data_IF_484475613719
#
_entry.id   IF_484475613719
#
_cell.length_a   1.000
_cell.length_b   1.000
_cell.length_c   1.000
_cell.angle_alpha   90.00
_cell.angle_beta   90.00
_cell.angle_gamma   90.00
#
_symmetry.space_group_name_H-M   'P 1'
#
loop_
_entity.id
_entity.type
_entity.pdbx_description
1 polymer ?
#
# COMPACT_ATOMS: atom_id res chain seq x y z
N UNK A 1 -20.06 33.21 -10.24
CA UNK A 1 -18.63 33.63 -10.13
C UNK A 1 -18.25 32.60 -8.81
N UNK A 2 -16.77 31.67 -8.70
CA UNK A 2 -16.60 30.87 -7.87
C UNK A 2 -16.19 32.18 -6.72
N UNK A 3 -16.85 31.35 -5.37
CA UNK A 3 -16.19 31.99 -3.59
C UNK A 3 -14.65 31.41 -3.87
N UNK A 4 -14.11 32.57 -3.87
CA UNK A 4 -12.35 32.40 -3.41
C UNK A 4 -12.47 32.43 -1.86
N UNK A 5 -11.72 31.98 -1.47
CA UNK A 5 -11.32 31.75 0.27
C UNK A 5 -10.72 33.05 0.44
N UNK A 6 -11.72 33.43 1.84
CA UNK A 6 -11.02 34.73 2.60
C UNK A 6 -9.40 34.21 3.33
N UNK A 7 -9.23 33.07 3.39
CA UNK A 7 -8.04 32.22 4.35
C UNK A 7 -6.93 32.62 3.37
N UNK A 8 -6.06 32.73 3.71
CA UNK A 8 -4.55 32.69 2.95
C UNK A 8 -3.45 32.43 4.04
N UNK A 9 -2.62 31.20 3.40
CA UNK A 9 -1.56 30.88 4.14
C UNK A 9 -0.76 30.40 3.71
N UNK A 10 0.94 30.52 3.98
CA UNK A 10 2.05 30.45 3.49
C UNK A 10 2.35 29.21 3.45
N UNK A 11 2.76 29.06 1.48
CA UNK A 11 2.74 27.39 1.19
C UNK A 11 4.23 26.93 1.83
N UNK A 12 4.14 25.82 2.76
CA UNK A 12 5.53 25.47 3.19
C UNK A 12 6.40 24.95 2.00
N UNK A 13 7.58 25.79 2.65
CA UNK A 13 9.15 25.21 1.54
C UNK A 13 9.70 23.94 1.95
N UNK A 14 9.00 22.93 2.85
CA UNK A 14 9.17 21.51 2.76
C UNK A 14 8.72 20.73 2.02
N UNK A 15 9.48 19.77 2.35
CA UNK A 15 9.01 18.26 1.63
C UNK A 15 7.92 17.65 2.12
N UNK A 16 6.92 16.74 1.77
CA UNK A 16 6.14 16.29 2.20
C UNK A 16 6.16 15.27 3.90
N UNK A 17 7.15 14.86 3.95
CA UNK A 17 7.85 13.57 5.30
C UNK A 17 7.80 14.98 6.25
N UNK A 18 8.87 16.00 5.78
CA UNK A 18 9.10 17.09 6.79
C UNK A 18 7.92 18.02 7.32
N UNK A 19 7.17 18.37 6.04
CA UNK A 19 5.69 18.74 7.05
C UNK A 19 5.13 18.06 7.55
N UNK A 20 5.34 16.64 7.84
CA UNK A 20 4.30 15.85 8.07
C UNK A 20 4.82 15.25 9.24
N UNK A 21 5.79 15.25 9.65
CA UNK A 21 6.70 14.99 10.81
C UNK A 21 7.31 15.93 11.96
N UNK A 22 7.90 16.65 10.93
CA UNK A 22 8.81 17.92 12.10
C UNK A 22 8.25 18.57 13.20
N UNK A 23 6.86 18.92 12.56
CA UNK A 23 6.15 20.17 13.37
C UNK A 23 4.95 19.59 14.74
N UNK A 24 5.39 18.31 14.96
CA UNK A 24 4.33 17.24 15.73
C UNK A 24 4.43 18.33 17.26
N UNK A 25 3.31 18.83 17.22
CA UNK A 25 2.80 19.62 18.78
C UNK A 25 2.16 19.03 19.65
N UNK A 26 1.35 17.56 19.57
CA UNK A 26 0.88 16.80 20.57
C UNK A 26 1.63 15.94 21.21
N UNK A 27 1.23 14.96 21.81
CA UNK A 27 1.22 13.68 22.68
C UNK A 27 1.73 12.90 21.22
N UNK A 28 2.81 12.47 21.04
CA UNK A 28 3.32 11.70 20.01
C UNK A 28 2.70 9.74 19.90
N UNK A 29 2.66 9.54 21.60
CA UNK A 29 2.37 8.18 21.90
C UNK A 29 0.32 8.02 21.75
N UNK A 30 -0.48 9.19 21.59
CA UNK A 30 -2.01 9.04 21.28
C UNK A 30 -1.79 8.69 19.89
N UNK A 31 -2.83 7.66 19.85
CA UNK A 31 -3.57 7.08 18.88
C UNK A 31 -4.00 8.18 17.88
N UNK A 32 -3.18 8.60 16.36
CA UNK A 32 -3.50 9.35 15.35
C UNK A 32 -4.21 8.64 14.19
N UNK A 33 -4.09 7.59 13.55
CA UNK A 33 -5.25 6.26 12.90
C UNK A 33 -5.44 5.07 14.03
N UNK A 34 -7.07 5.40 13.77
CA UNK A 34 -7.88 4.36 13.67
C UNK A 34 -8.34 3.58 13.14
N UNK A 35 -8.47 2.28 13.04
CA UNK A 35 -9.06 0.83 12.19
C UNK A 35 -10.77 1.52 12.97
N UNK A 36 -12.12 1.52 11.84
CA UNK A 36 -12.56 1.29 12.14
C UNK A 36 -13.44 0.19 12.92
N UNK A 37 -12.94 -1.03 11.77
CA UNK A 37 -13.81 -2.70 12.09
C UNK A 37 -13.05 -2.73 13.75
N UNK A 38 -11.61 -2.44 13.87
CA UNK A 38 -10.88 -3.38 15.01
C UNK A 38 -9.93 -1.76 15.91
N UNK A 39 -10.71 -0.92 16.59
CA UNK A 39 -10.36 0.17 17.18
C UNK A 39 -8.69 -0.01 18.02
N UNK A 40 -8.77 -1.78 18.30
CA UNK A 40 -7.54 -1.81 19.07
C UNK A 40 -6.08 -2.33 18.35
N UNK A 41 -6.57 -1.68 16.75
CA UNK A 41 -5.65 -1.95 15.35
C UNK A 41 -5.29 0.03 15.38
N UNK A 42 -4.09 0.19 15.80
CA UNK A 42 -4.34 2.03 15.74
C UNK A 42 -2.86 2.44 15.49
N UNK A 43 -2.31 3.54 15.07
CA UNK A 43 -1.20 3.78 14.83
C UNK A 43 -1.05 5.19 15.49
N UNK A 44 -0.38 5.63 16.67
CA UNK A 44 0.48 6.78 17.24
C UNK A 44 1.04 7.23 16.27
N UNK A 45 1.73 8.77 16.29
CA UNK A 45 2.45 9.55 15.76
C UNK A 45 4.05 8.55 15.70
N UNK A 46 4.63 8.33 17.07
CA UNK A 46 5.56 7.43 16.91
C UNK A 46 5.52 6.53 16.27
N UNK A 47 4.52 5.74 15.93
CA UNK A 47 4.37 4.34 15.35
C UNK A 47 4.40 4.65 14.11
N UNK A 48 3.94 5.58 13.74
CA UNK A 48 3.37 6.61 12.21
C UNK A 48 5.34 6.55 11.57
N UNK A 49 5.50 7.65 12.39
CA UNK A 49 7.34 7.95 11.60
C UNK A 49 8.05 6.58 12.02
N UNK A 50 7.94 5.48 13.28
CA UNK A 50 8.69 4.01 12.53
C UNK A 50 8.96 3.58 12.00
N UNK A 51 7.40 3.37 11.72
CA UNK A 51 7.11 2.73 10.15
C UNK A 51 7.20 3.38 8.51
N UNK A 52 7.12 4.33 8.85
CA UNK A 52 7.37 5.19 7.12
C UNK A 52 8.99 4.93 7.31
N UNK A 53 9.90 5.41 8.45
CA UNK A 53 11.45 4.89 8.35
C UNK A 53 11.93 3.18 7.77
N UNK A 54 11.04 2.64 8.68
CA UNK A 54 11.18 0.82 8.00
C UNK A 54 10.87 0.80 6.71
N UNK A 55 9.60 1.63 6.16
CA UNK A 55 9.26 1.15 4.60
C UNK A 55 10.65 1.61 3.66
N UNK A 56 10.81 3.00 3.84
CA UNK A 56 11.85 3.71 3.13
C UNK A 56 13.10 2.73 3.00
N UNK A 57 13.67 2.18 4.12
CA UNK A 57 14.83 0.75 4.16
C UNK A 57 14.62 0.04 3.50
N UNK A 58 12.68 -1.04 3.74
CA UNK A 58 12.70 -2.04 2.50
C UNK A 58 12.36 -1.65 1.09
N UNK A 59 11.91 -0.52 1.06
CA UNK A 59 12.02 -0.07 -0.24
C UNK A 59 13.27 -0.12 -1.57
N UNK A 60 13.96 0.72 -0.20
CA UNK A 60 15.84 0.92 -0.67
C UNK A 60 15.92 -0.76 -1.19
N UNK A 61 15.78 -1.16 0.28
CA UNK A 61 16.63 -2.78 0.01
C UNK A 61 16.28 -3.56 -1.05
N UNK A 62 15.12 -3.40 -1.69
CA UNK A 62 14.03 -4.10 -2.68
C UNK A 62 14.66 -3.71 -3.87
N UNK A 63 15.09 -2.71 -4.18
CA UNK A 63 16.16 -2.27 -5.18
C UNK A 63 15.41 -0.89 -6.11
N UNK A 64 14.29 -0.56 -5.19
CA UNK A 64 13.78 1.03 -5.53
C UNK A 64 14.53 1.96 -5.95
N UNK A 65 14.63 2.74 -7.13
CA UNK A 65 15.46 3.65 -7.47
C UNK A 65 14.58 4.77 -7.22
N UNK A 66 15.67 6.46 -6.91
CA UNK A 66 14.68 7.84 -7.47
C UNK A 66 13.96 7.91 -8.80
N UNK A 67 12.54 7.90 -8.80
CA UNK A 67 12.09 8.57 -10.31
C UNK A 67 11.15 7.08 -10.57
N UNK A 68 11.71 6.27 -9.60
CA UNK A 68 10.29 4.81 -9.99
C UNK A 68 9.01 4.58 -9.62
N UNK A 69 7.96 4.59 -10.78
CA UNK A 69 6.67 4.88 -9.95
C UNK A 69 6.21 3.28 -9.36
N UNK A 70 5.59 3.47 -8.82
CA UNK A 70 5.18 2.53 -7.67
C UNK A 70 3.71 2.22 -7.84
N UNK A 71 2.63 1.63 -8.23
CA UNK A 71 1.64 0.81 -7.57
C UNK A 71 1.03 0.70 -6.22
N UNK A 72 0.05 1.16 -5.86
CA UNK A 72 -0.20 0.86 -4.41
C UNK A 72 -1.91 0.40 -5.04
N UNK A 73 -1.77 -0.96 -4.49
CA UNK A 73 -3.46 -1.92 -4.51
C UNK A 73 -4.01 -2.12 -3.69
N UNK A 74 -4.35 -2.16 -3.01
CA UNK A 74 -4.90 -1.61 -1.46
C UNK A 74 -6.22 -1.24 -1.32
N UNK A 75 -7.30 -2.04 -0.57
CA UNK A 75 -8.41 -1.50 0.08
C UNK A 75 -8.29 0.20 0.96
N UNK A 76 -9.00 0.39 2.13
CA UNK A 76 -8.75 1.25 2.72
C UNK A 76 -8.05 0.33 3.53
N UNK A 77 -7.14 1.09 3.98
CA UNK A 77 -6.57 0.60 5.45
C UNK A 77 -5.20 1.65 6.22
N UNK A 78 -5.54 1.49 7.61
CA UNK A 78 -4.51 2.53 8.65
C UNK A 78 -3.16 2.72 7.82
N UNK A 79 -2.84 1.47 7.00
CA UNK A 79 -0.89 1.92 6.60
C UNK A 79 -0.74 2.25 5.02
N UNK A 80 -2.35 2.38 4.67
CA UNK A 80 -2.05 3.16 3.19
C UNK A 80 -1.48 4.17 3.30
N UNK A 81 -1.42 5.34 4.04
CA UNK A 81 -0.40 6.65 4.95
C UNK A 81 0.55 6.21 4.55
N UNK A 82 1.02 5.12 5.49
CA UNK A 82 2.52 4.76 5.78
C UNK A 82 3.16 4.22 4.82
N UNK A 83 2.58 3.27 3.56
CA UNK A 83 3.04 3.00 2.51
C UNK A 83 2.84 4.27 1.59
N UNK A 84 2.60 5.17 1.46
CA UNK A 84 2.69 6.23 0.47
C UNK A 84 3.60 7.60 1.10
N UNK A 85 3.88 7.27 2.83
CA UNK A 85 4.72 8.33 2.81
C UNK A 85 6.15 7.65 2.45
N UNK A 86 6.48 6.32 3.02
CA UNK A 86 7.66 5.61 3.22
C UNK A 86 8.18 5.10 1.39
N UNK A 87 7.04 5.04 0.59
CA UNK A 87 7.04 5.10 -0.75
C UNK A 87 7.56 6.65 -1.43
N UNK A 88 7.20 7.99 -0.92
CA UNK A 88 7.84 9.48 -1.23
C UNK A 88 9.25 9.24 -0.70
N UNK A 89 9.10 9.00 0.75
CA UNK A 89 10.80 9.28 1.39
C UNK A 89 11.67 8.23 1.02
N UNK A 90 11.79 7.21 0.22
CA UNK A 90 11.86 6.43 -0.52
C UNK A 90 12.65 7.01 -2.29
N UNK A 91 12.26 7.80 -2.57
CA UNK A 91 12.20 8.46 -3.90
C UNK A 91 11.65 8.01 -4.99
N UNK A 92 10.26 7.67 -4.62
CA UNK A 92 9.75 6.45 -5.43
C UNK A 92 8.93 7.75 -6.07
N UNK A 93 8.03 7.41 -6.90
CA UNK A 93 6.59 8.18 -7.44
C UNK A 93 5.93 7.41 -7.04
N UNK A 94 4.21 7.51 -6.47
CA UNK A 94 3.21 7.28 -5.90
C UNK A 94 2.09 6.77 -6.88
N UNK A 95 1.40 6.13 -7.17
CA UNK A 95 0.75 5.76 -7.91
C UNK A 95 -0.81 5.11 -7.45
N UNK A 96 -1.55 5.19 -7.50
CA UNK A 96 -2.67 4.51 -6.62
C UNK A 96 -3.90 4.03 -7.50
N UNK A 97 -3.88 2.73 -7.50
CA UNK A 97 -5.17 1.91 -8.73
C UNK A 97 -6.42 1.62 -7.39
N UNK A 98 -7.62 1.61 -8.55
CA UNK A 98 -8.78 1.50 -7.34
C UNK A 98 -8.40 0.07 -7.04
N UNK A 99 -9.27 -0.54 -6.16
CA UNK A 99 -9.63 -1.75 -6.46
C UNK A 99 -10.42 -2.00 -7.27
N UNK A 100 -11.66 -1.52 -7.60
CA UNK A 100 -12.61 -1.53 -8.63
C UNK A 100 -12.49 -1.72 -9.96
N UNK A 101 -11.12 -1.45 -10.34
CA UNK A 101 -10.56 -1.62 -11.54
C UNK A 101 -10.86 -2.75 -12.70
N UNK A 102 -11.03 -2.67 -13.41
CA UNK A 102 -11.12 -3.90 -14.51
C UNK A 102 -9.81 -4.13 -14.73
N UNK A 103 -9.84 -5.73 -15.27
CA UNK A 103 -8.36 -5.82 -15.53
C UNK A 103 -7.95 -5.15 -16.82
N UNK A 104 -8.47 -4.28 -17.81
CA UNK A 104 -7.59 -3.72 -18.60
C UNK A 104 -7.99 -2.11 -18.55
N UNK A 105 -8.57 -1.47 -17.73
CA UNK A 105 -8.49 -0.33 -17.01
C UNK A 105 -6.66 -0.59 -16.25
N UNK A 106 -6.31 -1.49 -15.65
CA UNK A 106 -5.33 -1.50 -14.90
C UNK A 106 -4.34 -1.85 -15.59
N UNK A 107 -4.26 -3.06 -16.98
CA UNK A 107 -3.45 -2.75 -18.10
C UNK A 107 -2.99 -1.37 -18.60
N UNK A 108 -4.04 -0.64 -18.88
CA UNK A 108 -4.12 0.79 -19.27
C UNK A 108 -3.14 1.54 -18.56
N UNK A 109 -3.45 1.80 -17.23
CA UNK A 109 -3.05 2.24 -16.14
C UNK A 109 -1.76 1.65 -16.04
N UNK A 110 -0.92 0.73 -15.77
CA UNK A 110 0.24 0.34 -15.77
C UNK A 110 0.91 0.80 -16.18
N UNK A 111 0.97 0.79 -18.42
CA UNK A 111 1.85 1.58 -18.87
C UNK A 111 1.34 3.03 -19.31
N UNK A 112 0.37 3.62 -18.85
CA UNK A 112 0.32 5.07 -18.42
C UNK A 112 1.08 5.73 -17.99
N UNK A 113 1.11 5.07 -16.72
CA UNK A 113 1.88 5.24 -15.40
C UNK A 113 2.74 4.90 -15.41
N UNK A 114 3.75 4.32 -15.88
CA UNK A 114 5.16 3.48 -16.24
C UNK A 114 5.43 3.04 -15.00
N UNK A 115 4.29 1.70 -14.55
CA UNK A 115 4.49 1.35 -13.09
C UNK A 115 5.50 0.18 -13.23
N UNK A 116 6.55 0.14 -12.13
CA UNK A 116 7.60 -0.46 -12.26
C UNK A 116 7.77 -1.46 -10.92
N UNK A 117 7.12 -0.98 -9.45
CA UNK A 117 6.59 -2.16 -8.61
C UNK A 117 5.16 -1.83 -8.51
N UNK A 118 4.84 -2.70 -7.84
CA UNK A 118 2.99 -3.12 -7.53
C UNK A 118 3.18 -3.73 -6.08
N UNK A 119 2.92 -2.71 -5.06
CA UNK A 119 2.46 -3.03 -3.73
C UNK A 119 1.38 -3.58 -3.81
N UNK A 120 0.96 -5.02 -3.55
CA UNK A 120 -0.67 -5.38 -3.80
C UNK A 120 -1.09 -6.15 -2.85
N UNK A 121 -2.59 -5.94 -2.11
CA UNK A 121 -3.10 -6.76 -1.41
C UNK A 121 -3.25 -8.24 -2.31
N UNK A 122 -2.98 -9.73 -1.32
CA UNK A 122 -3.30 -10.40 -2.40
C UNK A 122 -4.33 -11.09 -3.21
N UNK A 123 -5.57 -10.06 -2.64
CA UNK A 123 -7.10 -10.33 -3.86
C UNK A 123 -6.79 -9.39 -4.96
N UNK A 124 -6.09 -8.60 -4.63
CA UNK A 124 -5.95 -7.29 -5.88
C UNK A 124 -4.83 -7.70 -6.78
N UNK A 125 -3.80 -8.46 -6.45
CA UNK A 125 -2.77 -8.96 -7.41
C UNK A 125 -3.08 -9.43 -8.56
N UNK A 126 -3.94 -10.64 -8.43
CA UNK A 126 -4.88 -11.66 -9.71
C UNK A 126 -4.82 -10.22 -10.81
N UNK A 127 -5.32 -9.21 -10.72
CA UNK A 127 -5.07 -7.94 -11.72
C UNK A 127 -4.17 -7.28 -12.41
N UNK A 128 -2.89 -7.34 -11.55
CA UNK A 128 -2.28 -7.31 -12.38
C UNK A 128 -1.14 -8.26 -13.31
N UNK A 129 -1.69 -9.58 -12.34
CA UNK A 129 -0.64 -11.22 -12.73
C UNK A 129 -1.62 -11.33 -14.16
N UNK A 130 -2.65 -10.80 -15.00
CA UNK A 130 -3.38 -10.90 -15.80
C UNK A 130 -2.51 -11.22 -16.94
N UNK A 131 -1.57 -10.27 -17.56
CA UNK A 131 -1.08 -9.65 -18.22
C UNK A 131 0.75 -9.05 -18.43
N UNK A 132 1.46 -11.32 -17.90
CA UNK A 132 2.64 -10.34 -17.20
C UNK A 132 3.77 -9.95 -18.53
N UNK A 133 3.54 -10.45 -19.49
CA UNK A 133 4.20 -10.48 -20.45
C UNK A 133 4.64 -9.26 -21.36
N UNK A 134 4.30 -8.06 -20.44
CA UNK A 134 4.58 -6.72 -20.99
C UNK A 134 5.91 -5.92 -20.10
N UNK A 135 5.99 -6.28 -18.62
CA UNK A 135 5.90 -5.52 -17.66
C UNK A 135 7.46 -6.59 -16.73
N UNK A 136 8.22 -5.56 -16.04
CA UNK A 136 9.44 -6.47 -15.02
C UNK A 136 8.63 -5.70 -13.68
N UNK A 137 7.29 -6.33 -13.11
CA UNK A 137 6.60 -5.97 -11.39
C UNK A 137 7.80 -6.71 -10.39
N UNK A 138 8.09 -5.68 -9.65
CA UNK A 138 8.31 -6.36 -8.24
C UNK A 138 7.04 -5.92 -7.23
N UNK A 139 6.62 -7.66 -6.68
CA UNK A 139 4.92 -7.47 -6.41
C UNK A 139 5.81 -7.13 -4.58
N UNK A 140 4.83 -6.51 -3.87
CA UNK A 140 5.44 -6.43 -2.38
C UNK A 140 3.70 -6.71 -1.60
N UNK A 141 3.76 -7.64 -1.07
CA UNK A 141 2.18 -8.14 -0.07
C UNK A 141 2.24 -7.88 1.10
N UNK A 142 0.91 -7.69 1.56
CA UNK A 142 1.22 -6.77 2.86
C UNK A 142 0.82 -7.88 4.08
N UNK A 143 0.97 -8.73 4.06
CA UNK A 143 0.81 -9.79 5.06
C UNK A 143 1.53 -9.79 6.30
N UNK A 144 0.57 -8.94 7.40
CA UNK A 144 0.36 -8.70 9.05
C UNK A 144 1.89 -8.28 9.75
N UNK A 145 2.90 -8.52 8.77
CA UNK A 145 3.97 -8.03 8.70
C UNK A 145 4.81 -8.00 7.43
N UNK A 146 5.07 -6.48 7.08
CA UNK A 146 5.66 -5.78 5.37
C UNK A 146 6.66 -7.06 5.05
N UNK A 147 6.90 -7.85 4.68
CA UNK A 147 7.62 -8.43 3.71
C UNK A 147 7.17 -7.88 2.71
N UNK A 148 8.67 -7.47 2.10
CA UNK A 148 9.42 -7.20 0.83
C UNK A 148 9.52 -8.51 0.05
N UNK A 149 8.91 -9.17 -0.53
CA UNK A 149 8.90 -10.13 -1.47
C UNK A 149 9.33 -9.84 -3.03
N UNK A 150 10.03 -10.32 -3.25
CA UNK A 150 10.49 -9.61 -4.84
C UNK A 150 10.39 -10.99 -5.57
N UNK A 151 8.77 -10.76 -6.71
CA UNK A 151 8.89 -11.54 -7.56
C UNK A 151 9.40 -10.84 -8.87
N UNK A 152 10.52 -11.66 -9.01
CA UNK A 152 11.26 -11.64 -10.38
C UNK A 152 11.23 -12.53 -11.45
N UNK A 153 11.04 -11.78 -12.48
CA UNK A 153 10.94 -12.26 -13.90
C UNK A 153 10.98 -13.79 -14.28
N UNK A 154 9.91 -14.60 -14.77
CA UNK A 154 9.88 -15.24 -15.19
C UNK A 154 10.58 -15.27 -17.00
N UNK A 155 11.80 -15.15 -16.96
CA UNK A 155 12.14 -15.11 -18.12
C UNK A 155 12.58 -17.07 -18.15
N UNK A 156 12.15 -17.52 -19.00
CA UNK A 156 12.58 -18.85 -19.98
C UNK A 156 13.33 -19.53 -19.31
N UNK A 157 12.96 -20.57 -18.38
CA UNK A 157 13.30 -21.64 -17.98
C UNK A 157 13.52 -21.87 -16.52
N UNK A 158 12.53 -23.00 -15.94
CA UNK A 158 12.06 -23.19 -14.64
C UNK A 158 10.82 -22.71 -14.20
N UNK A 159 9.83 -23.82 -13.94
CA UNK A 159 8.98 -23.50 -12.68
C UNK A 159 9.12 -23.00 -11.58
N UNK A 160 8.52 -22.10 -10.53
CA UNK A 160 9.09 -22.12 -9.06
C UNK A 160 7.72 -21.55 -8.25
N UNK A 161 6.55 -22.39 -8.41
CA UNK A 161 5.32 -21.72 -7.37
C UNK A 161 5.89 -21.83 -5.72
N UNK A 162 6.01 -20.86 -5.30
CA UNK A 162 6.34 -21.64 -3.85
C UNK A 162 4.89 -20.80 -2.95
N UNK A 163 4.08 -21.69 -3.17
CA UNK A 163 3.20 -21.88 -1.54
C UNK A 163 3.48 -21.62 -0.70
N UNK A 164 3.21 -20.69 0.81
CA UNK A 164 3.96 -21.10 1.75
C UNK A 164 2.51 -20.97 2.63
N UNK A 165 1.97 -21.96 3.06
CA UNK A 165 0.99 -22.21 3.76
C UNK A 165 0.52 -21.47 5.00
N UNK A 166 -0.67 -21.03 5.34
CA UNK A 166 -0.71 -20.98 6.62
C UNK A 166 -0.58 -22.20 7.13
N UNK A 167 0.44 -21.59 8.50
CA UNK A 167 -0.18 -22.19 9.48
C UNK A 167 -0.30 -21.29 10.92
N UNK A 168 -1.51 -21.50 11.85
CA UNK A 168 -2.28 -22.05 11.85
C UNK A 168 -3.29 -21.69 12.74
N UNK A 169 -4.63 -21.51 12.61
CA UNK A 169 -5.71 -21.14 13.93
C UNK A 169 -6.48 -21.77 13.69
N UNK A 170 -7.17 -22.82 14.22
CA UNK A 170 -8.30 -23.86 13.91
C UNK A 170 -9.00 -23.02 15.12
N UNK A 171 -10.90 -22.57 14.23
CA UNK A 171 -11.25 -22.30 15.06
C UNK A 171 -12.44 -23.62 15.20
N UNK A 172 -13.14 -23.45 16.65
CA UNK A 172 -13.68 -24.54 17.46
C UNK A 172 -15.29 -24.92 16.42
N UNK A 173 -15.38 -23.93 15.45
CA UNK A 173 -16.71 -24.22 14.71
C UNK A 173 -17.20 -24.36 13.66
N UNK A 174 -16.29 -24.35 12.94
CA UNK A 174 -15.95 -25.10 11.32
C UNK A 174 -17.20 -24.84 10.32
N UNK A 175 -17.30 -23.46 10.34
CA UNK A 175 -18.53 -23.05 9.19
C UNK A 175 -18.14 -22.28 8.01
N UNK A 176 -18.55 -22.90 6.87
CA UNK A 176 -18.11 -21.80 5.56
C UNK A 176 -18.79 -20.37 5.45
N UNK A 177 -18.16 -19.71 4.58
CA UNK A 177 -18.66 -18.21 4.43
C UNK A 177 -19.35 -18.02 3.32
N UNK A 178 -20.85 -18.67 3.06
CA UNK A 178 -21.80 -18.21 2.78
C UNK A 178 -23.09 -17.86 3.60
N UNK A 179 -23.28 -16.79 4.32
CA UNK A 179 -24.52 -16.66 4.93
C UNK A 179 -24.44 -15.26 5.97
N UNK A 180 -24.74 -14.00 4.85
CA UNK A 180 -24.49 -12.87 5.61
C UNK A 180 -26.02 -12.33 5.34
N UNK A 181 -26.74 -11.90 5.93
CA UNK A 181 -27.73 -11.90 6.32
C UNK A 181 -28.04 -10.33 4.89
N UNK A 182 -28.94 -10.58 4.58
CA UNK A 182 -29.42 -9.09 3.34
C UNK A 182 -30.03 -7.81 4.29
N UNK A 183 -29.37 -7.00 4.51
CA UNK A 183 -29.77 -5.15 5.12
C UNK A 183 -31.46 -5.56 5.18
N UNK A 184 -32.54 -5.31 5.82
CA UNK A 184 -33.78 -4.53 6.14
C UNK A 184 -33.53 -3.57 7.03
N UNK A 185 -34.52 -2.28 5.66
CA UNK A 185 -34.24 -0.76 5.92
C UNK A 185 -35.11 -0.31 7.77
#
# INVERSE_FOLDING_TARGET
MPWLSKWSHPLPEEDLLSYTFDHCNYDKDVPIFIDVEDTSRSLSYNQSLSTVRKLVAGFRAAGLKPGDCVSIASFNDIMYPMLFLGLVGAGGIFSGSNPAYTSFEIEHYVRTAEVKFVVAEPELLVLYLKDRKAWSIGAISSSSTFEVKRYLKASDRGSGYFNMARRTGSDSLGRRIEDAPAWQD
#
